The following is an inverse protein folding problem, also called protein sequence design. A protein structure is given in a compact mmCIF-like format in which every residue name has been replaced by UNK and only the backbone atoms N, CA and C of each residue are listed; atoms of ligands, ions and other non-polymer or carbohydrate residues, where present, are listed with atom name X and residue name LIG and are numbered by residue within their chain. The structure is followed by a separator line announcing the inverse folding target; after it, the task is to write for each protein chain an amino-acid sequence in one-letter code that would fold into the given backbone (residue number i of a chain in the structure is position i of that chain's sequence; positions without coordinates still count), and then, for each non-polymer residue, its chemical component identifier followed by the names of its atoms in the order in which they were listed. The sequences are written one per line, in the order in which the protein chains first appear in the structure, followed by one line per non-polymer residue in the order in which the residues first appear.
data_IF_623935866363
#
_entry.id   IF_623935866363
#
_cell.length_a   1.000
_cell.length_b   1.000
_cell.length_c   1.000
_cell.angle_alpha   90.00
_cell.angle_beta   90.00
_cell.angle_gamma   90.00
#
_symmetry.space_group_name_H-M   'P 1'
#
loop_
_entity.id
_entity.type
_entity.pdbx_description
1 polymer ?
#
# COMPACT_ATOMS: atom_id res chain seq x y z
N UNK A 1 -15.69 22.76 -34.22
CA UNK A 1 -16.26 21.96 -32.76
C UNK A 1 -15.10 21.19 -32.30
N UNK A 2 -15.04 22.41 -31.08
CA UNK A 2 -14.24 21.99 -29.88
C UNK A 2 -14.73 21.06 -29.20
N UNK A 3 -13.94 19.92 -28.70
CA UNK A 3 -14.85 18.95 -28.20
C UNK A 3 -14.00 19.03 -26.88
N UNK A 4 -14.37 19.96 -26.22
CA UNK A 4 -14.05 19.96 -24.93
C UNK A 4 -14.21 18.70 -23.93
N UNK A 5 -12.82 17.82 -23.65
CA UNK A 5 -12.41 16.07 -23.06
C UNK A 5 -12.83 16.09 -21.90
N UNK A 6 -14.00 17.21 -21.60
CA UNK A 6 -14.01 16.37 -20.00
C UNK A 6 -15.36 16.15 -19.76
N UNK A 7 -15.60 14.79 -20.74
CA UNK A 7 -16.78 13.87 -20.30
C UNK A 7 -16.58 13.47 -18.97
N UNK A 8 -17.82 13.33 -18.35
CA UNK A 8 -18.26 13.53 -17.32
C UNK A 8 -18.18 12.17 -16.27
N UNK A 9 -17.40 11.08 -17.21
CA UNK A 9 -17.02 9.54 -16.48
C UNK A 9 -15.63 9.27 -16.83
N UNK A 10 -14.90 10.07 -15.42
CA UNK A 10 -13.57 9.68 -14.62
C UNK A 10 -11.95 9.65 -15.40
N UNK A 11 -12.06 9.52 -16.91
CA UNK A 11 -11.20 9.70 -17.76
C UNK A 11 -10.14 10.65 -18.57
N UNK A 12 -9.54 10.78 -18.21
CA UNK A 12 -8.34 12.14 -18.65
C UNK A 12 -8.30 12.25 -20.22
N UNK A 13 -7.50 13.04 -20.80
CA UNK A 13 -6.90 13.01 -22.45
C UNK A 13 -5.97 12.35 -22.37
N UNK A 14 -6.57 11.56 -23.36
CA UNK A 14 -5.43 10.38 -24.14
C UNK A 14 -3.82 11.08 -24.26
N UNK A 15 -2.63 10.95 -23.72
CA UNK A 15 -1.40 10.93 -24.66
C UNK A 15 -0.85 10.21 -25.40
N UNK A 16 0.39 10.26 -26.32
CA UNK A 16 1.00 8.94 -26.49
C UNK A 16 2.64 9.49 -25.57
N UNK A 17 3.16 8.29 -25.13
CA UNK A 17 4.83 8.76 -25.24
C UNK A 17 6.02 8.54 -25.85
N UNK A 18 6.66 9.26 -26.30
CA UNK A 18 8.16 9.05 -26.66
C UNK A 18 8.21 7.53 -27.31
N UNK A 19 7.81 6.71 -26.35
CA UNK A 19 8.09 5.12 -27.19
C UNK A 19 6.68 4.40 -27.06
N UNK A 20 5.91 5.45 -27.89
CA UNK A 20 4.64 4.55 -28.65
C UNK A 20 3.49 3.89 -27.78
N UNK A 21 3.36 4.32 -26.92
CA UNK A 21 2.42 4.18 -25.74
C UNK A 21 1.48 4.80 -25.71
N UNK A 22 0.18 4.36 -25.47
CA UNK A 22 -0.52 5.32 -25.21
C UNK A 22 -1.13 5.80 -24.05
N UNK A 23 -1.25 6.81 -22.90
CA UNK A 23 -1.81 6.56 -21.64
C UNK A 23 -2.93 7.56 -21.58
N UNK A 24 -3.69 6.68 -21.00
CA UNK A 24 -5.14 7.37 -20.53
C UNK A 24 -5.43 7.58 -18.90
N UNK A 25 -5.09 8.65 -18.62
CA UNK A 25 -5.31 8.98 -17.00
C UNK A 25 -6.77 8.72 -16.58
N UNK A 26 -6.88 7.81 -15.48
CA UNK A 26 -7.99 7.75 -14.80
C UNK A 26 -8.18 8.37 -13.26
N UNK A 27 -9.42 9.12 -13.12
CA UNK A 27 -9.96 9.81 -12.09
C UNK A 27 -10.21 8.47 -10.73
N UNK A 28 -11.34 7.73 -10.97
CA UNK A 28 -11.35 6.48 -10.17
C UNK A 28 -11.43 5.37 -10.35
N UNK A 29 -10.90 4.06 -10.07
CA UNK A 29 -9.87 4.44 -9.27
C UNK A 29 -8.65 5.19 -10.06
N UNK A 30 -7.68 5.88 -9.25
CA UNK A 30 -6.39 6.83 -9.34
C UNK A 30 -5.36 5.74 -10.12
N UNK A 31 -5.00 6.38 -11.22
CA UNK A 31 -4.09 6.03 -12.42
C UNK A 31 -4.09 5.83 -13.64
N UNK A 32 -3.33 5.13 -14.42
CA UNK A 32 -3.32 5.32 -15.85
C UNK A 32 -3.47 3.74 -16.60
N UNK A 33 -4.39 3.62 -17.70
CA UNK A 33 -4.35 2.90 -18.47
C UNK A 33 -3.01 2.89 -19.98
N UNK A 34 -2.29 1.71 -19.37
CA UNK A 34 -1.02 1.89 -20.50
C UNK A 34 -1.28 1.42 -21.71
N UNK A 35 -1.40 1.67 -23.07
CA UNK A 35 -1.93 0.68 -24.12
C UNK A 35 -0.30 0.52 -25.07
N UNK A 36 0.27 -0.82 -25.30
CA UNK A 36 1.63 -0.95 -25.95
C UNK A 36 1.17 -2.27 -26.91
N UNK A 37 1.43 -2.09 -28.00
CA UNK A 37 1.54 -3.64 -29.06
C UNK A 37 0.22 -4.07 -29.10
N UNK A 38 -1.28 -3.48 -29.21
CA UNK A 38 -2.10 -4.07 -28.67
C UNK A 38 -2.71 -4.73 -27.17
N UNK A 39 -2.17 -4.44 -26.34
CA UNK A 39 -1.85 -4.97 -24.56
C UNK A 39 -2.16 -3.76 -24.23
N UNK A 40 -3.63 -3.80 -23.50
CA UNK A 40 -3.95 -2.69 -22.10
C UNK A 40 -3.61 -3.49 -20.93
N UNK A 41 -2.57 -2.36 -20.35
CA UNK A 41 -2.17 -2.75 -18.65
C UNK A 41 -2.24 -1.29 -17.60
N UNK A 42 -3.13 -1.58 -16.46
CA UNK A 42 -3.35 -1.09 -15.90
C UNK A 42 -2.56 -0.55 -14.14
N UNK A 43 -1.89 0.73 -14.69
CA UNK A 43 -1.29 1.15 -13.25
C UNK A 43 -1.96 2.02 -12.16
N UNK A 44 -2.42 1.23 -10.95
CA UNK A 44 -2.44 2.12 -10.61
C UNK A 44 -1.42 3.35 -9.64
N UNK A 45 -2.04 4.16 -9.20
CA UNK A 45 -1.28 5.67 -8.31
C UNK A 45 -1.18 5.06 -7.08
N UNK A 46 -0.66 4.05 -6.77
CA UNK A 46 -0.28 3.51 -5.27
C UNK A 46 0.80 3.85 -4.82
N UNK A 47 1.13 4.40 -3.17
CA UNK A 47 2.01 4.78 -2.48
C UNK A 47 2.49 3.79 -1.93
N UNK A 48 3.75 2.89 -2.57
CA UNK A 48 4.20 1.56 -1.74
C UNK A 48 5.03 1.82 -0.20
N UNK A 49 5.63 3.46 -0.53
CA UNK A 49 6.04 3.59 0.80
C UNK A 49 5.25 3.71 1.61
N UNK A 50 4.47 4.83 2.00
CA UNK A 50 3.00 4.74 2.72
C UNK A 50 2.62 3.39 3.07
N UNK A 51 2.03 2.42 2.23
CA UNK A 51 1.96 1.20 2.76
C UNK A 51 2.32 0.57 3.57
N UNK A 52 4.10 0.60 3.01
CA UNK A 52 5.30 -0.02 3.44
C UNK A 52 5.29 0.68 5.27
N UNK A 53 5.29 1.85 5.49
CA UNK A 53 5.04 2.56 7.08
C UNK A 53 3.90 1.63 7.48
N UNK A 54 2.67 1.93 6.95
CA UNK A 54 1.82 1.46 7.75
C UNK A 54 2.11 0.15 8.31
N UNK A 55 2.86 -0.55 7.36
CA UNK A 55 2.69 -2.03 7.82
C UNK A 55 3.74 -2.15 9.00
N UNK A 56 4.99 -1.40 8.68
CA UNK A 56 6.36 -1.00 9.95
C UNK A 56 5.66 -0.41 11.22
N UNK A 57 4.99 0.48 11.09
CA UNK A 57 4.54 1.18 12.46
C UNK A 57 2.94 0.30 13.02
N UNK A 58 2.17 -0.87 12.38
CA UNK A 58 1.72 -1.65 12.84
C UNK A 58 2.29 -3.02 13.77
N UNK A 59 3.55 -3.76 12.76
CA UNK A 59 4.37 -4.98 13.59
C UNK A 59 5.15 -4.12 15.15
N UNK A 60 5.54 -2.91 14.83
CA UNK A 60 6.48 -2.57 15.85
C UNK A 60 5.48 -2.26 16.79
N UNK A 61 4.63 -1.97 16.37
CA UNK A 61 3.33 -1.59 17.96
C UNK A 61 2.77 -2.88 18.65
N UNK A 62 2.71 -3.52 17.53
CA UNK A 62 1.99 -5.31 17.78
C UNK A 62 3.36 -5.93 18.53
N UNK A 63 4.89 -5.61 18.44
CA UNK A 63 5.91 -6.26 18.96
C UNK A 63 6.29 -5.63 20.02
N UNK A 64 5.47 -4.26 20.31
CA UNK A 64 6.03 -3.59 21.92
C UNK A 64 4.40 -3.76 22.76
N UNK A 65 3.61 -4.36 22.28
CA UNK A 65 2.73 -4.74 22.91
C UNK A 65 2.96 -6.21 23.71
N UNK A 66 3.20 -7.32 22.35
CA UNK A 66 3.47 -8.36 23.15
C UNK A 66 4.91 -8.55 24.33
N UNK A 67 5.96 -7.53 23.77
CA UNK A 67 6.60 -7.24 24.61
C UNK A 67 6.53 -6.92 25.99
N UNK A 68 5.61 -6.21 26.09
CA UNK A 68 4.77 -5.71 26.87
C UNK A 68 4.04 -6.72 27.93
N UNK A 69 3.23 -7.16 27.16
CA UNK A 69 2.82 -8.62 28.09
C UNK A 69 3.36 -9.69 28.54
N UNK A 70 4.50 -9.93 27.64
CA UNK A 70 5.51 -10.98 28.05
C UNK A 70 6.01 -10.48 29.81
N UNK A 71 6.67 -8.93 29.88
CA UNK A 71 6.87 -8.45 30.68
C UNK A 71 5.56 -8.80 32.18
N UNK A 72 4.81 -8.50 31.96
CA UNK A 72 3.61 -7.88 32.83
C UNK A 72 2.84 -9.53 33.44
N UNK A 73 3.00 -10.64 32.24
CA UNK A 73 2.40 -11.76 32.44
C UNK A 73 3.27 -12.61 32.10
N UNK A 74 4.87 -12.70 32.98
CA UNK A 74 5.90 -13.71 32.36
C UNK A 74 5.07 -14.94 32.21
N UNK A 75 5.21 -15.81 31.09
CA UNK A 75 5.09 -17.22 30.34
C UNK A 75 5.21 -17.84 31.66
N UNK A 76 6.71 -17.50 32.21
CA UNK A 76 6.97 -18.52 33.08
C UNK A 76 6.91 -18.89 34.25
N UNK A 77 7.07 -20.18 34.50
CA UNK A 77 6.89 -20.47 36.31
C UNK A 77 7.62 -19.28 37.53
N UNK A 78 6.78 -19.26 38.53
CA UNK A 78 7.98 -18.57 39.12
C UNK A 78 8.83 -19.63 39.98
N UNK A 79 10.30 -19.17 39.74
CA UNK A 79 10.96 -20.14 40.47
C UNK A 79 11.19 -19.41 41.75
N UNK A 80 10.84 -20.78 42.95
CA UNK A 80 10.56 -20.33 44.52
C UNK A 80 12.25 -21.43 44.69
N UNK A 81 13.13 -20.67 45.53
CA UNK A 81 14.75 -21.69 45.67
C UNK A 81 14.33 -21.64 46.99
N UNK A 82 13.35 -23.03 47.26
CA UNK A 82 13.58 -23.60 48.45
C UNK A 82 14.88 -23.94 49.28
N UNK A 83 15.85 -23.14 50.08
CA UNK A 83 16.77 -23.70 50.55
C UNK A 83 16.17 -24.70 51.47
N UNK A 84 17.05 -25.77 51.19
CA UNK A 84 16.87 -27.15 52.05
C UNK A 84 18.67 -26.74 53.20
N UNK A 85 18.20 -26.85 54.49
CA UNK A 85 19.14 -26.78 55.07
C UNK A 85 19.63 -28.17 55.41
#
# INVERSE_FOLDING_TARGET
MPTDGSVAGGYGQPYQTPDGATVIPVAKPVGVFVIRGGEARWVAAVDSNRVALIGVLTGLLAAVIASLAVLRQPPWPRITLTDYK
#
